data_IF_419509972275
#
_entry.id   IF_419509972275
#
_cell.length_a   1.000
_cell.length_b   1.000
_cell.length_c   1.000
_cell.angle_alpha   90.00
_cell.angle_beta   90.00
_cell.angle_gamma   90.00
#
_symmetry.space_group_name_H-M   'P 1'
#
loop_
_entity.id
_entity.type
_entity.pdbx_description
1 polymer ?
#
# COMPACT_ATOMS: atom_id res chain seq x y z
N UNK A 1 -7.54 -12.41 1.53
CA UNK A 1 -7.41 -11.34 2.44
C UNK A 1 -7.58 -9.78 1.96
N UNK A 2 -8.52 -9.17 2.52
CA UNK A 2 -8.76 -8.06 1.71
C UNK A 2 -7.66 -6.98 2.23
N UNK A 3 -7.48 -5.93 1.64
CA UNK A 3 -6.37 -4.45 1.53
C UNK A 3 -6.25 -4.39 3.19
N UNK A 4 -7.59 -4.26 3.57
CA UNK A 4 -7.72 -3.67 4.93
C UNK A 4 -6.97 -4.81 5.81
N UNK A 5 -7.08 -5.79 6.23
CA UNK A 5 -6.43 -6.92 6.69
C UNK A 5 -4.85 -6.38 6.29
N UNK A 6 -4.52 -6.23 5.22
CA UNK A 6 -3.08 -6.44 4.66
C UNK A 6 -2.50 -5.23 5.08
N UNK A 7 -3.22 -3.62 5.31
CA UNK A 7 -2.64 -2.76 5.96
C UNK A 7 -2.62 -2.77 7.41
N UNK A 8 -3.72 -3.31 8.30
CA UNK A 8 -3.79 -3.78 9.56
C UNK A 8 -2.63 -4.91 9.93
N UNK A 9 -2.30 -5.89 9.11
CA UNK A 9 -0.87 -6.69 9.40
C UNK A 9 0.16 -5.92 9.25
N UNK A 10 0.31 -4.91 8.35
CA UNK A 10 1.33 -4.20 7.87
C UNK A 10 1.82 -3.39 9.37
N UNK A 11 0.78 -2.86 9.75
CA UNK A 11 0.86 -1.73 11.26
C UNK A 11 1.35 -3.15 12.21
N UNK A 12 1.08 -3.98 12.44
CA UNK A 12 1.46 -5.18 13.18
C UNK A 12 2.85 -5.93 12.30
N UNK A 13 3.13 -5.00 11.74
CA UNK A 13 4.87 -6.13 11.37
C UNK A 13 4.76 -7.68 11.24
N UNK A 14 3.18 -8.31 10.43
CA UNK A 14 3.41 -8.98 10.04
C UNK A 14 3.53 -9.23 8.80
N UNK A 15 3.34 -8.23 8.33
CA UNK A 15 3.35 -8.16 6.03
C UNK A 15 4.58 -6.88 6.16
N UNK A 16 5.52 -7.40 4.90
CA UNK A 16 6.28 -6.60 4.28
C UNK A 16 5.81 -5.26 3.25
N UNK A 17 6.43 -4.28 2.75
CA UNK A 17 6.27 -3.57 1.82
C UNK A 17 5.99 -4.60 0.44
N UNK A 18 7.17 -5.18 0.38
CA UNK A 18 6.69 -6.09 -0.89
C UNK A 18 5.26 -7.01 -1.37
N UNK A 19 5.26 -7.59 -0.06
CA UNK A 19 3.96 -7.69 -0.16
C UNK A 19 2.44 -7.26 -0.11
N UNK A 20 2.52 -5.92 0.14
CA UNK A 20 1.70 -4.66 -0.01
C UNK A 20 1.65 -4.51 -1.68
N UNK A 21 3.35 -4.46 -2.20
CA UNK A 21 3.24 -3.85 -3.55
C UNK A 21 2.73 -5.12 -4.32
N UNK A 22 2.76 -6.21 -4.19
CA UNK A 22 2.67 -7.53 -4.90
C UNK A 22 1.20 -7.41 -4.80
N UNK A 23 0.37 -6.91 -3.74
CA UNK A 23 -1.56 -7.05 -3.77
C UNK A 23 -2.32 -5.84 -4.35
N UNK A 24 -1.07 -4.70 -4.08
CA UNK A 24 -1.63 -3.36 -4.83
C UNK A 24 -1.07 -3.58 -6.80
N UNK A 25 -1.49 -4.00 -6.79
CA UNK A 25 -1.34 -3.88 -8.42
C UNK A 25 -1.26 -3.22 -9.37
N UNK A 26 -1.62 -1.94 -9.27
CA UNK A 26 -1.51 -0.86 -9.76
C UNK A 26 -1.50 0.53 -8.97
N UNK A 27 -1.46 1.77 -9.52
CA UNK A 27 -0.88 2.09 -8.14
C UNK A 27 -2.62 3.29 -8.24
N UNK A 28 -3.16 3.49 -9.35
CA UNK A 28 -4.82 3.83 -9.22
C UNK A 28 -5.60 3.06 -8.40
N UNK A 29 -5.14 1.46 -8.25
CA UNK A 29 -5.54 0.52 -7.11
C UNK A 29 -5.27 1.30 -5.33
N UNK A 30 -3.80 1.82 -5.44
CA UNK A 30 -3.61 2.31 -4.15
C UNK A 30 -4.38 3.20 -3.81
N UNK A 31 -4.98 4.04 -5.02
CA UNK A 31 -5.24 5.60 -4.40
C UNK A 31 -6.97 5.10 -4.10
N UNK A 32 -7.73 4.40 -4.54
CA UNK A 32 -9.04 3.87 -4.48
C UNK A 32 -9.29 3.29 -3.27
N UNK A 33 -8.32 2.11 -2.49
CA UNK A 33 -8.22 1.62 -1.29
C UNK A 33 -7.87 2.47 -0.25
N UNK A 34 -6.93 3.52 -0.83
CA UNK A 34 -6.11 3.82 0.38
C UNK A 34 -7.08 5.38 0.61
N UNK A 35 -8.42 5.22 0.19
CA UNK A 35 -8.89 6.70 0.47
C UNK A 35 -10.44 5.75 1.27
N UNK A 36 -10.85 4.79 0.71
CA UNK A 36 -11.65 3.51 1.70
C UNK A 36 -10.99 3.08 3.40
N UNK A 37 -10.01 3.43 3.58
CA UNK A 37 -8.82 2.98 4.28
C UNK A 37 -9.36 4.32 5.35
N UNK A 38 -8.81 5.43 4.33
CA UNK A 38 -9.05 6.65 5.08
C UNK A 38 -10.17 6.68 5.85
N UNK A 39 -10.92 6.40 5.34
CA UNK A 39 -12.69 6.82 5.40
C UNK A 39 -12.72 6.16 6.65
N UNK A 40 -12.44 4.59 7.05
CA UNK A 40 -12.72 3.59 8.11
C UNK A 40 -11.75 3.90 9.53
N UNK A 41 -10.39 4.09 8.87
CA UNK A 41 -9.51 4.36 10.32
C UNK A 41 -9.80 5.90 10.37
N UNK A 42 -10.11 6.31 9.92
CA UNK A 42 -10.23 8.17 10.23
C UNK A 42 -8.73 8.54 9.85
N UNK A 43 -8.70 10.25 9.31
CA UNK A 43 -8.06 10.72 8.43
C UNK A 43 -6.45 11.12 9.58
N UNK A 44 -5.95 10.24 10.70
CA UNK A 44 -5.30 10.58 11.89
C UNK A 44 -4.04 9.46 12.12
N UNK A 45 -4.55 8.35 10.92
CA UNK A 45 -3.64 7.49 11.75
C UNK A 45 -2.09 7.44 10.91
N UNK A 46 -1.01 7.27 11.48
CA UNK A 46 0.42 7.96 11.25
C UNK A 46 0.40 6.70 10.45
N UNK A 47 0.28 5.51 10.04
CA UNK A 47 0.43 4.49 9.18
C UNK A 47 -0.09 4.85 8.18
N UNK A 48 -1.32 5.77 7.58
CA UNK A 48 -2.19 5.97 6.80
C UNK A 48 -1.01 6.77 6.13
N UNK A 49 -0.40 7.68 6.51
CA UNK A 49 0.21 9.23 6.28
C UNK A 49 1.82 8.49 5.68
N UNK A 50 1.98 7.76 6.33
CA UNK A 50 3.44 6.73 5.86
C UNK A 50 3.14 5.96 4.73
N UNK A 51 2.04 5.23 4.79
CA UNK A 51 1.11 4.40 3.44
C UNK A 51 1.71 5.38 1.98
N UNK A 52 1.11 6.72 2.60
CA UNK A 52 0.88 7.65 1.60
C UNK A 52 2.07 8.15 0.91
N UNK A 53 3.06 8.44 1.76
CA UNK A 53 4.56 9.02 0.81
C UNK A 53 4.76 7.83 0.53
N UNK A 54 5.15 6.88 1.41
CA UNK A 54 6.33 5.55 1.25
C UNK A 54 5.78 4.35 0.10
N UNK A 55 4.65 4.04 0.05
CA UNK A 55 3.90 3.28 -0.75
C UNK A 55 4.70 3.90 -2.31
N UNK A 56 4.09 4.54 -2.86
CA UNK A 56 4.27 5.16 -4.35
C UNK A 56 5.79 4.66 -4.18
N UNK A 57 7.49 5.16 -3.62
CA UNK A 57 8.45 4.87 -3.84
C UNK A 57 8.70 3.79 -3.54
N UNK A 58 8.10 2.60 -3.01
CA UNK A 58 8.05 1.53 -2.46
C UNK A 58 7.39 0.34 -3.91
N UNK A 59 6.45 1.06 -4.65
CA UNK A 59 6.51 0.60 -5.72
C UNK A 59 6.48 0.66 -6.66
N UNK A 60 7.06 1.57 -7.45
CA UNK A 60 8.00 2.16 -8.36
C UNK A 60 9.43 1.35 -8.29
N UNK A 61 10.19 0.91 -6.92
CA UNK A 61 11.20 0.31 -6.94
C UNK A 61 10.92 -1.22 -7.36
N UNK A 62 9.56 -1.64 -6.20
CA UNK A 62 9.34 -3.71 -6.70
C UNK A 62 9.34 -3.48 -7.88
N UNK A 63 8.00 -2.47 -8.63
CA UNK A 63 8.15 -2.37 -9.90
C UNK A 63 9.35 -2.71 -11.09
N UNK A 64 10.23 -1.59 -11.03
CA UNK A 64 11.52 -1.95 -11.41
C UNK A 64 12.20 -3.19 -11.39
N UNK A 65 12.44 -3.62 -10.25
CA UNK A 65 12.42 -5.12 -10.36
C UNK A 65 12.36 -6.54 -10.45
N UNK A 66 10.98 -6.15 -10.89
CA UNK A 66 10.10 -7.29 -11.27
C UNK A 66 9.51 -7.20 -12.78
N UNK A 67 10.17 -5.80 -13.51
CA UNK A 67 9.72 -5.42 -14.48
C UNK A 67 8.33 -5.44 -14.93
N UNK A 68 7.87 -5.28 -14.08
CA UNK A 68 6.03 -4.31 -14.02
C UNK A 68 6.16 -2.89 -14.34
N UNK A 69 7.30 -2.72 -14.22
CA UNK A 69 7.02 -0.83 -14.75
C UNK A 69 6.71 -0.70 -16.60
N UNK A 70 5.52 -1.17 -16.76
CA UNK A 70 5.03 -1.14 -17.79
C UNK A 70 4.68 0.73 -17.82
N UNK A 71 5.19 1.10 -19.73
CA UNK A 71 4.86 2.32 -19.86
C UNK A 71 3.95 2.75 -20.59
#
# INVERSE_FOLDING_TARGET
>A
MTFKELVASFNQKETTWEDLCLEIRCESCFASVFDEINEQMGSASDLLAQLADEFPNHYKSYAKERGLDQP
#
